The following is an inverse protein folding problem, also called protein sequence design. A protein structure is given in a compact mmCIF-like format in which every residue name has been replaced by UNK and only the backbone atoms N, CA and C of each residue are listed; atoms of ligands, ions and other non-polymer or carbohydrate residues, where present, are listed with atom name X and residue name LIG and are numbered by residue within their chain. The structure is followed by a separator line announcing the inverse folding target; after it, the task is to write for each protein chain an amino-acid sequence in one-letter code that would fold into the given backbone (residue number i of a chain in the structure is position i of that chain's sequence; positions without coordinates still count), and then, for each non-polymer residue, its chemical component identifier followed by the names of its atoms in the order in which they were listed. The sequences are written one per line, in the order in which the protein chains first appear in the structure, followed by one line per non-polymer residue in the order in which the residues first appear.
data_IF_242733167873
#
_entry.id   IF_242733167873
#
_cell.length_a   1.000
_cell.length_b   1.000
_cell.length_c   1.000
_cell.angle_alpha   90.00
_cell.angle_beta   90.00
_cell.angle_gamma   90.00
#
_symmetry.space_group_name_H-M   'P 1'
#
loop_
_entity.id
_entity.type
_entity.pdbx_description
1 polymer ?
#
# COMPACT_ATOMS: atom_id res chain seq x y z
N UNK A 1 -4.34 -28.65 1.89
CA UNK A 1 -3.41 -27.64 2.23
C UNK A 1 -2.00 -27.81 2.02
N UNK A 2 -0.89 -26.80 2.20
CA UNK A 2 0.05 -27.04 1.74
C UNK A 2 0.58 -27.24 3.53
N UNK A 3 1.67 -27.93 3.65
CA UNK A 3 2.56 -27.78 4.65
C UNK A 3 3.16 -26.75 4.99
N UNK A 4 2.97 -26.10 6.20
CA UNK A 4 3.76 -24.64 6.45
C UNK A 4 5.16 -24.79 6.66
N UNK A 5 5.71 -25.84 7.22
CA UNK A 5 6.96 -26.72 7.40
C UNK A 5 7.71 -26.39 6.59
N UNK A 6 7.45 -26.28 5.15
CA UNK A 6 8.44 -26.37 3.40
C UNK A 6 9.06 -25.49 2.92
N UNK A 7 9.30 -24.99 2.18
CA UNK A 7 9.56 -24.32 1.50
C UNK A 7 9.21 -24.33 0.20
N UNK A 8 8.37 -23.42 -0.37
CA UNK A 8 7.64 -23.30 -1.65
C UNK A 8 7.80 -22.17 -2.77
N UNK A 9 7.26 -21.88 -3.66
CA UNK A 9 7.54 -21.27 -4.65
C UNK A 9 6.03 -20.78 -5.89
N UNK A 10 5.94 -19.32 -6.03
CA UNK A 10 4.86 -19.33 -7.19
C UNK A 10 5.38 -19.19 -8.23
N UNK A 11 4.38 -19.52 -9.27
CA UNK A 11 4.58 -20.37 -10.69
C UNK A 11 5.08 -19.21 -11.42
N UNK A 12 5.98 -19.86 -12.13
CA UNK A 12 6.96 -18.85 -13.27
C UNK A 12 7.97 -17.63 -11.95
N UNK A 13 8.67 -17.97 -11.01
CA UNK A 13 9.07 -17.43 -10.08
C UNK A 13 9.93 -17.70 -9.69
N UNK A 14 11.31 -17.56 -8.98
CA UNK A 14 12.07 -18.03 -8.48
C UNK A 14 12.47 -17.55 -6.78
N UNK A 15 11.37 -17.14 -6.51
CA UNK A 15 10.99 -16.50 -4.88
C UNK A 15 10.85 -17.49 -4.54
N UNK A 16 11.82 -17.71 -3.00
CA UNK A 16 11.00 -18.64 -2.40
C UNK A 16 9.74 -17.93 -1.46
N UNK A 17 8.85 -19.11 -1.15
CA UNK A 17 7.55 -18.85 -0.50
C UNK A 17 7.82 -19.69 0.94
N UNK A 18 7.68 -19.21 2.00
CA UNK A 18 7.51 -19.72 3.07
C UNK A 18 6.57 -19.62 4.31
N UNK A 19 6.33 -20.25 4.95
CA UNK A 19 3.95 -20.17 5.23
C UNK A 19 4.72 -20.37 6.58
N UNK A 20 3.63 -19.64 7.71
CA UNK A 20 3.38 -19.26 8.69
C UNK A 20 3.13 -20.69 9.76
N UNK A 21 3.41 -21.23 10.55
CA UNK A 21 2.70 -22.56 11.29
C UNK A 21 2.19 -21.33 11.98
N UNK A 22 1.03 -21.10 11.46
CA UNK A 22 0.18 -20.87 12.23
C UNK A 22 -0.35 -21.42 14.15
N UNK A 23 -0.57 -22.81 14.05
CA UNK A 23 -0.75 -23.25 15.41
C UNK A 23 0.25 -22.97 16.54
N UNK A 24 1.63 -23.21 15.76
CA UNK A 24 2.86 -23.11 16.50
C UNK A 24 2.99 -21.61 17.15
N UNK A 25 2.63 -20.33 16.09
CA UNK A 25 2.78 -19.14 16.21
C UNK A 25 1.77 -18.50 17.20
N UNK A 26 0.10 -19.17 16.98
CA UNK A 26 -0.47 -18.38 17.67
C UNK A 26 -0.93 -19.09 19.48
N UNK A 27 -0.23 -20.22 19.11
CA UNK A 27 0.46 -20.73 20.50
C UNK A 27 0.76 -19.93 21.35
N UNK A 28 2.25 -19.23 20.61
CA UNK A 28 3.08 -17.94 21.47
C UNK A 28 2.20 -16.67 21.95
N UNK A 29 1.46 -16.79 20.73
CA UNK A 29 1.60 -15.01 20.60
C UNK A 29 -0.43 -15.03 21.40
N UNK A 30 -1.04 -15.86 21.61
CA UNK A 30 -2.58 -16.00 21.54
C UNK A 30 -3.03 -16.69 23.45
N UNK A 31 -1.90 -17.83 23.11
CA UNK A 31 -3.11 -18.82 24.30
C UNK A 31 -1.70 -18.88 24.88
N UNK A 32 -0.17 -18.06 25.10
CA UNK A 32 0.59 -18.15 26.16
C UNK A 32 0.29 -17.82 27.41
N UNK A 33 -0.74 -17.36 28.25
CA UNK A 33 -1.40 -16.99 28.99
C UNK A 33 -2.62 -17.17 29.64
N UNK A 34 -2.89 -18.30 28.25
CA UNK A 34 -4.41 -18.85 28.21
C UNK A 34 -4.73 -19.62 29.31
N UNK A 35 -4.77 -19.60 30.45
CA UNK A 35 -5.17 -20.53 31.83
C UNK A 35 -6.08 -21.66 31.61
N UNK A 36 -7.16 -21.81 30.36
CA UNK A 36 -7.93 -22.32 30.73
C UNK A 36 -7.80 -23.36 29.33
N UNK A 37 -6.29 -22.96 28.31
CA UNK A 37 -5.59 -24.23 27.57
C UNK A 37 -5.17 -24.97 27.98
N UNK A 38 -5.39 -26.34 27.36
CA UNK A 38 -5.21 -27.50 28.27
C UNK A 38 -3.79 -27.61 27.59
N UNK A 39 -3.35 -27.06 27.71
CA UNK A 39 -1.69 -27.27 27.23
C UNK A 39 -1.41 -26.30 28.09
N UNK A 40 -1.90 -25.27 29.03
CA UNK A 40 -1.15 -24.66 29.81
C UNK A 40 -1.04 -25.29 30.99
N UNK A 41 0.72 -24.59 31.51
CA UNK A 41 1.64 -23.69 31.02
C UNK A 41 2.37 -24.16 29.96
N UNK A 42 2.62 -23.53 29.29
CA UNK A 42 3.36 -23.35 27.93
C UNK A 42 4.80 -23.10 27.94
N UNK A 43 5.70 -23.77 28.57
CA UNK A 43 6.79 -23.65 28.98
C UNK A 43 7.99 -23.90 27.91
N UNK A 44 9.19 -23.84 27.63
CA UNK A 44 10.46 -23.78 26.81
C UNK A 44 10.53 -24.95 26.36
N UNK A 45 11.04 -25.84 27.17
CA UNK A 45 10.80 -27.36 27.09
C UNK A 45 9.93 -27.45 26.42
N UNK A 46 8.31 -27.77 26.75
CA UNK A 46 7.11 -27.91 26.55
C UNK A 46 7.41 -27.91 24.58
N UNK A 47 7.59 -26.61 24.93
CA UNK A 47 7.43 -26.24 23.23
C UNK A 47 8.57 -26.56 22.27
N UNK A 48 9.60 -26.70 22.75
CA UNK A 48 10.87 -27.11 21.91
C UNK A 48 10.84 -28.92 21.98
N UNK A 49 9.97 -29.62 22.52
CA UNK A 49 9.81 -30.98 22.32
C UNK A 49 8.67 -30.74 21.30
N UNK A 50 7.57 -29.66 21.08
CA UNK A 50 6.94 -30.13 19.67
C UNK A 50 6.87 -29.31 18.69
N UNK A 51 8.44 -28.85 19.05
CA UNK A 51 9.44 -28.26 17.22
C UNK A 51 10.10 -29.38 16.98
N UNK A 52 10.73 -29.96 18.03
CA UNK A 52 11.47 -31.31 17.30
C UNK A 52 10.55 -32.69 17.13
N UNK A 53 9.28 -32.61 17.07
CA UNK A 53 8.17 -33.71 16.89
C UNK A 53 7.75 -32.66 15.81
N UNK A 54 7.43 -31.97 15.55
CA UNK A 54 7.01 -31.45 13.82
C UNK A 54 8.15 -31.84 12.48
N UNK A 55 7.60 -32.37 11.94
CA UNK A 55 8.06 -32.82 10.35
C UNK A 55 8.04 -31.49 9.42
N UNK A 56 9.40 -31.75 8.76
CA UNK A 56 9.24 -30.54 7.69
C UNK A 56 10.96 -30.32 7.80
N UNK A 57 11.59 -29.75 7.04
CA UNK A 57 12.37 -28.71 6.62
C UNK A 57 12.73 -27.20 7.45
N UNK A 58 11.52 -26.69 7.83
CA UNK A 58 11.70 -25.09 8.66
C UNK A 58 10.65 -25.32 9.00
N UNK A 59 10.82 -24.22 10.35
CA UNK A 59 9.22 -24.19 11.66
C UNK A 59 9.44 -23.06 11.26
N UNK A 60 8.48 -21.90 10.89
CA UNK A 60 8.52 -20.51 10.58
C UNK A 60 7.64 -19.94 11.64
N UNK A 61 7.97 -19.41 12.55
CA UNK A 61 7.08 -18.75 13.68
C UNK A 61 7.37 -17.02 13.39
N UNK A 62 6.05 -16.96 13.14
CA UNK A 62 6.12 -14.98 12.63
C UNK A 62 4.73 -14.40 14.08
N UNK A 63 5.06 -14.14 14.85
CA UNK A 63 4.36 -12.91 15.17
C UNK A 63 4.55 -12.00 15.24
N UNK A 64 3.84 -10.89 16.37
CA UNK A 64 4.30 -9.28 16.31
C UNK A 64 4.99 -9.30 17.43
N UNK A 65 5.83 -8.24 16.95
CA UNK A 65 7.23 -7.44 18.32
C UNK A 65 5.96 -7.19 19.49
N UNK A 66 4.81 -6.64 19.18
CA UNK A 66 3.98 -6.59 19.98
C UNK A 66 3.42 -7.57 20.87
N UNK A 67 3.30 -8.92 20.77
CA UNK A 67 3.58 -9.98 21.68
C UNK A 67 4.24 -10.23 22.95
N UNK A 68 5.15 -9.21 22.99
CA UNK A 68 6.25 -9.91 24.41
C UNK A 68 6.23 -8.17 24.64
N UNK A 69 5.76 -8.34 25.53
CA UNK A 69 5.17 -7.51 26.87
C UNK A 69 3.88 -5.86 26.29
N UNK A 70 3.29 -6.40 25.39
CA UNK A 70 2.14 -6.13 25.68
C UNK A 70 0.80 -6.57 25.48
N UNK A 71 0.86 -7.87 24.44
CA UNK A 71 -0.48 -8.98 24.62
C UNK A 71 -0.26 -9.75 25.67
N UNK A 72 1.41 -10.32 25.82
CA UNK A 72 1.54 -11.24 26.85
C UNK A 72 2.82 -10.12 27.94
N UNK A 73 2.20 -9.96 29.06
CA UNK A 73 3.03 -8.91 29.88
C UNK A 73 3.90 -9.64 30.61
N UNK A 74 4.82 -9.12 31.47
CA UNK A 74 6.13 -9.38 31.73
C UNK A 74 5.30 -10.60 32.91
N UNK A 75 4.47 -10.52 33.67
CA UNK A 75 3.67 -10.83 34.85
C UNK A 75 4.06 -12.87 34.24
N UNK A 76 2.98 -12.71 33.27
CA UNK A 76 2.70 -13.90 32.26
C UNK A 76 4.01 -14.97 32.12
N UNK A 77 5.44 -14.42 32.03
CA UNK A 77 6.53 -15.45 32.06
C UNK A 77 6.76 -15.15 30.81
N UNK A 78 6.43 -14.42 29.85
CA UNK A 78 6.91 -14.98 28.71
C UNK A 78 8.64 -14.54 28.23
N UNK A 79 8.98 -13.53 28.82
CA UNK A 79 10.21 -13.25 28.62
C UNK A 79 11.38 -14.37 29.59
N UNK A 80 10.48 -15.05 30.51
CA UNK A 80 11.60 -16.20 31.11
C UNK A 80 11.67 -17.17 30.15
N UNK A 81 10.11 -17.65 29.15
CA UNK A 81 10.51 -18.68 28.25
C UNK A 81 11.14 -18.07 27.18
N UNK A 82 11.48 -16.86 26.57
CA UNK A 82 11.99 -16.42 25.35
C UNK A 82 13.30 -16.92 25.66
N UNK A 83 14.07 -16.53 27.25
CA UNK A 83 15.43 -16.98 28.11
C UNK A 83 15.64 -17.84 27.70
N UNK A 84 14.85 -18.73 28.14
CA UNK A 84 15.10 -20.19 28.53
C UNK A 84 15.04 -21.23 26.56
N UNK A 85 14.26 -20.76 25.76
CA UNK A 85 14.09 -21.78 24.80
C UNK A 85 14.78 -21.65 23.84
N UNK A 86 15.89 -21.06 23.36
CA UNK A 86 17.30 -21.41 22.38
C UNK A 86 17.59 -22.67 23.03
N UNK A 87 18.25 -22.20 24.80
CA UNK A 87 18.80 -23.25 24.97
C UNK A 87 17.99 -24.75 25.10
N UNK A 88 16.61 -24.73 25.54
CA UNK A 88 15.55 -25.65 25.24
C UNK A 88 15.30 -26.18 23.71
N UNK A 89 15.55 -25.45 23.10
CA UNK A 89 15.66 -26.02 21.21
C UNK A 89 16.92 -26.64 20.87
N UNK A 90 18.34 -26.07 21.61
CA UNK A 90 19.30 -26.52 20.87
C UNK A 90 19.69 -27.94 21.77
N UNK A 91 18.65 -28.45 22.75
CA UNK A 91 18.92 -29.57 22.95
C UNK A 91 19.10 -30.74 22.16
N UNK A 92 18.26 -30.34 21.22
CA UNK A 92 17.75 -31.63 20.00
C UNK A 92 18.79 -31.43 19.16
N UNK A 93 19.55 -32.32 18.50
CA UNK A 93 20.85 -32.53 17.66
C UNK A 93 20.16 -32.00 16.40
N UNK A 94 18.83 -32.14 15.75
CA UNK A 94 18.69 -31.81 14.40
C UNK A 94 17.24 -30.48 14.62
N UNK A 95 17.80 -29.21 15.42
CA UNK A 95 17.10 -28.22 15.09
C UNK A 95 18.49 -27.67 14.87
N UNK A 96 17.95 -26.43 14.34
CA UNK A 96 19.04 -24.79 14.66
C UNK A 96 18.13 -23.77 14.27
N UNK A 97 18.65 -22.77 14.68
CA UNK A 97 18.15 -21.37 14.44
C UNK A 97 18.43 -20.67 13.16
N UNK A 98 17.66 -20.54 11.67
CA UNK A 98 18.42 -20.06 10.94
C UNK A 98 17.85 -19.34 10.53
N UNK A 99 18.17 -17.76 9.36
CA UNK A 99 17.44 -16.72 9.05
C UNK A 99 16.72 -17.27 8.16
N UNK A 100 15.56 -16.46 7.61
CA UNK A 100 14.61 -16.75 6.52
C UNK A 100 15.61 -16.85 5.12
N UNK A 101 16.15 -16.19 4.98
CA UNK A 101 17.67 -15.97 3.56
C UNK A 101 18.69 -17.45 3.74
N UNK A 102 18.62 -17.54 4.72
CA UNK A 102 19.55 -19.13 4.71
C UNK A 102 18.69 -20.35 4.29
N UNK A 103 17.24 -20.43 5.26
CA UNK A 103 16.09 -21.01 4.92
C UNK A 103 15.59 -21.77 3.15
N UNK A 104 15.79 -20.16 2.53
CA UNK A 104 15.38 -19.81 1.33
C UNK A 104 16.34 -20.09 0.20
N UNK A 105 17.97 -20.63 0.69
CA UNK A 105 18.99 -20.87 0.01
C UNK A 105 19.21 -22.02 0.56
N UNK A 106 19.07 -22.69 1.76
CA UNK A 106 19.76 -23.83 1.37
C UNK A 106 18.32 -24.87 1.79
N UNK A 107 17.30 -24.89 1.59
CA UNK A 107 16.18 -25.88 1.73
C UNK A 107 15.68 -26.38 -0.07
N UNK A 108 15.66 -27.40 -0.57
CA UNK A 108 14.97 -27.82 -1.63
C UNK A 108 13.24 -27.50 -1.38
N UNK A 109 12.87 -26.40 -2.39
CA UNK A 109 11.82 -26.30 -3.00
C UNK A 109 10.67 -27.24 -2.82
N UNK A 110 9.83 -27.66 -2.33
CA UNK A 110 8.74 -28.78 -1.99
C UNK A 110 8.04 -29.28 -3.23
N UNK A 111 7.26 -27.61 -3.54
CA UNK A 111 6.11 -27.57 -4.75
C UNK A 111 6.36 -25.94 -5.57
N UNK A 112 5.71 -26.02 -6.26
CA UNK A 112 4.97 -24.92 -7.04
C UNK A 112 3.64 -24.59 -6.15
N UNK A 113 3.05 -23.37 -5.35
CA UNK A 113 1.88 -23.18 -5.12
C UNK A 113 1.16 -22.06 -5.45
N UNK A 114 -0.21 -21.71 -6.70
CA UNK A 114 -0.30 -21.23 -6.69
C UNK A 114 -1.77 -20.34 -6.31
N UNK A 115 -1.75 -19.29 -5.77
CA UNK A 115 -2.73 -18.70 -4.74
C UNK A 115 -3.48 -18.04 -5.62
N UNK A 116 -5.11 -18.45 -5.85
CA UNK A 116 -6.30 -17.48 -6.68
C UNK A 116 -6.59 -16.63 -6.36
N UNK A 117 -6.60 -16.43 -5.01
CA UNK A 117 -7.30 -15.41 -4.00
C UNK A 117 -6.16 -14.88 -3.23
N UNK A 118 -6.33 -13.10 -3.25
CA UNK A 118 -5.75 -12.65 -1.84
C UNK A 118 -5.99 -13.30 -0.57
N UNK A 119 -5.21 -13.39 0.21
CA UNK A 119 -5.05 -14.13 0.89
C UNK A 119 -4.86 -13.44 2.09
N UNK A 120 -4.91 -13.20 3.62
CA UNK A 120 -4.09 -12.92 4.71
C UNK A 120 -3.98 -14.12 5.79
N UNK A 121 -2.96 -13.05 6.64
CA UNK A 121 -3.25 -14.18 8.28
C UNK A 121 -3.72 -13.41 8.95
N UNK A 122 -5.05 -12.39 8.55
CA UNK A 122 -5.68 -11.92 10.13
C UNK A 122 -6.90 -12.24 10.05
N UNK A 123 -7.94 -12.42 11.03
CA UNK A 123 -8.78 -12.90 11.59
C UNK A 123 -9.47 -14.27 11.09
N UNK A 124 -10.30 -14.62 10.84
CA UNK A 124 -11.06 -16.06 10.97
C UNK A 124 -11.29 -15.70 9.31
N UNK A 125 -11.54 -14.93 8.67
CA UNK A 125 -11.49 -15.10 6.67
C UNK A 125 -10.63 -15.49 6.24
N UNK A 126 -8.94 -14.64 7.14
CA UNK A 126 -8.10 -15.01 6.00
C UNK A 126 -7.82 -14.15 4.63
N UNK A 127 -8.43 -13.29 4.71
CA UNK A 127 -8.38 -12.89 3.13
C UNK A 127 -8.65 -10.57 3.48
N UNK A 128 -8.65 -10.10 2.47
CA UNK A 128 -8.53 -8.83 2.40
C UNK A 128 -9.57 -8.31 3.05
N UNK A 129 -10.44 -8.90 3.80
CA UNK A 129 -11.49 -8.01 4.65
C UNK A 129 -11.64 -7.32 5.68
N UNK A 130 -9.90 -7.16 6.69
CA UNK A 130 -10.02 -6.37 7.47
C UNK A 130 -9.38 -5.12 7.18
N UNK A 131 -8.82 -5.20 5.29
CA UNK A 131 -8.60 -3.38 5.08
C UNK A 131 -9.70 -3.29 3.97
N UNK A 132 -10.57 -3.86 3.68
CA UNK A 132 -11.42 -3.97 2.14
C UNK A 132 -12.47 -4.46 2.13
N UNK A 133 -13.20 -5.17 3.47
CA UNK A 133 -14.49 -5.33 3.80
C UNK A 133 -15.41 -4.31 4.02
N UNK A 134 -15.33 -2.98 3.89
CA UNK A 134 -16.71 -2.32 3.88
C UNK A 134 -16.45 -1.44 2.62
N UNK A 135 -17.67 -0.37 2.93
CA UNK A 135 -17.83 0.49 1.85
C UNK A 135 -16.25 1.90 2.23
N UNK A 136 -16.46 2.16 3.37
CA UNK A 136 -15.55 3.42 3.64
C UNK A 136 -14.35 2.87 3.30
N UNK A 137 -13.89 1.50 3.60
CA UNK A 137 -12.46 1.10 3.17
C UNK A 137 -12.04 1.06 1.87
N UNK A 138 -12.77 0.91 0.99
CA UNK A 138 -12.91 0.65 -0.05
C UNK A 138 -12.75 1.72 -1.20
N UNK A 139 -13.55 3.09 -0.20
CA UNK A 139 -13.34 4.43 -1.10
C UNK A 139 -12.14 4.93 -0.75
N UNK A 140 -11.73 4.77 0.36
CA UNK A 140 -10.35 5.96 0.88
C UNK A 140 -9.37 4.41 0.35
N UNK A 141 -9.67 3.86 -0.09
CA UNK A 141 -8.74 2.96 -0.62
C UNK A 141 -8.82 3.49 -2.43
N UNK A 142 -9.32 3.25 -2.87
CA UNK A 142 -9.98 3.73 -4.38
C UNK A 142 -9.16 5.29 -4.41
N UNK A 143 -9.45 6.11 -3.57
CA UNK A 143 -9.27 7.73 -3.66
C UNK A 143 -7.69 7.43 -3.60
N UNK A 144 -7.27 7.31 -2.26
CA UNK A 144 -5.56 7.51 -2.36
C UNK A 144 -4.78 6.62 -3.28
N UNK A 145 -5.18 5.84 -3.74
CA UNK A 145 -4.55 4.98 -5.25
C UNK A 145 -4.86 5.72 -6.75
N UNK A 146 -5.79 6.45 -6.75
CA UNK A 146 -6.33 7.76 -7.54
C UNK A 146 -5.56 8.83 -7.51
N UNK A 147 -4.99 8.77 -6.64
CA UNK A 147 -3.99 9.95 -6.34
C UNK A 147 -2.12 9.64 -6.52
N UNK A 148 -1.88 8.75 -6.56
CA UNK A 148 -0.56 7.97 -7.34
C UNK A 148 -0.02 8.76 -8.23
N UNK A 149 -0.68 8.71 -9.08
CA UNK A 149 -0.44 9.34 -10.73
C UNK A 149 0.13 11.08 -10.75
N UNK A 150 -1.19 11.29 -10.40
CA UNK A 150 -0.89 12.98 -9.85
C UNK A 150 0.29 13.61 -8.88
N UNK A 151 0.51 12.56 -7.94
CA UNK A 151 1.57 12.66 -6.94
C UNK A 151 3.44 12.41 -7.60
N UNK A 152 3.07 11.50 -8.01
CA UNK A 152 4.35 11.09 -9.18
C UNK A 152 4.70 12.06 -10.19
N UNK A 153 3.28 12.50 -10.87
CA UNK A 153 3.24 13.72 -12.19
C UNK A 153 3.75 15.33 -11.61
N UNK A 154 3.64 15.47 -9.85
CA UNK A 154 4.37 16.55 -9.15
C UNK A 154 5.64 16.47 -9.54
N UNK A 155 6.45 15.52 -9.57
CA UNK A 155 7.67 15.91 -9.63
C UNK A 155 8.38 16.10 -8.32
N UNK A 156 7.59 16.01 -7.18
CA UNK A 156 7.74 16.78 -5.97
C UNK A 156 7.50 15.49 -4.88
N UNK A 157 9.26 15.82 -4.42
CA UNK A 157 9.64 14.56 -3.13
C UNK A 157 8.63 13.86 -2.15
N UNK A 158 8.56 15.72 -1.54
CA UNK A 158 7.41 15.31 -0.15
C UNK A 158 5.83 15.14 -0.63
N UNK A 159 5.41 15.40 -1.91
CA UNK A 159 4.13 15.08 -2.29
C UNK A 159 4.33 13.77 -2.06
N UNK A 160 5.03 12.81 -3.19
CA UNK A 160 5.13 11.72 -3.38
C UNK A 160 5.46 11.07 -1.81
N UNK A 161 6.35 11.42 -1.38
CA UNK A 161 6.34 11.11 0.15
C UNK A 161 4.97 10.65 1.23
N UNK A 162 4.62 11.88 1.33
CA UNK A 162 3.16 12.43 1.89
C UNK A 162 1.99 10.99 1.16
N UNK A 163 1.97 10.67 -0.14
CA UNK A 163 1.15 9.87 -0.83
C UNK A 163 1.37 8.65 -0.17
N UNK A 164 3.00 8.12 -0.28
CA UNK A 164 3.38 6.67 0.67
C UNK A 164 2.79 6.71 1.58
N UNK A 165 2.37 7.45 3.05
CA UNK A 165 2.40 7.42 4.19
C UNK A 165 1.55 7.24 4.72
N UNK A 166 0.51 8.31 3.21
CA UNK A 166 -1.35 7.98 3.21
C UNK A 166 -1.57 6.18 3.12
N UNK A 167 -0.82 5.31 2.47
CA UNK A 167 -0.41 4.30 1.85
C UNK A 167 -0.81 3.09 2.75
N UNK A 168 0.06 3.46 4.37
CA UNK A 168 0.63 2.66 5.27
C UNK A 168 -1.57 2.13 5.28
N UNK A 169 -1.20 0.32 5.81
CA UNK A 169 -2.42 -0.30 5.70
C UNK A 169 -3.68 -0.06 7.24
N UNK A 170 -2.66 0.05 8.40
CA UNK A 170 -3.18 0.91 9.77
C UNK A 170 -4.27 2.00 9.74
N UNK A 171 -4.52 3.02 8.42
CA UNK A 171 -5.41 3.44 7.95
C UNK A 171 -6.90 2.72 7.69
N UNK A 172 -6.35 1.74 6.97
CA UNK A 172 -7.61 1.03 6.46
C UNK A 172 -8.56 0.23 7.51
N UNK A 173 -7.01 0.06 8.42
CA UNK A 173 -7.44 -1.39 9.56
C UNK A 173 -8.28 -0.92 10.37
N UNK A 174 -8.10 0.27 10.40
CA UNK A 174 -8.71 1.11 12.05
C UNK A 174 -10.32 1.45 11.51
N UNK A 175 -10.61 1.36 10.57
CA UNK A 175 -11.68 1.64 9.50
C UNK A 175 -12.42 0.52 9.27
N UNK A 176 -12.38 -0.82 9.85
CA UNK A 176 -13.08 -1.55 10.12
C UNK A 176 -14.11 -1.69 11.23
N UNK A 177 -14.96 -2.03 10.58
CA UNK A 177 -16.76 -2.17 11.05
C UNK A 177 -17.37 -2.74 11.72
N UNK A 178 -16.88 -4.04 11.75
CA UNK A 178 -17.34 -5.37 12.16
C UNK A 178 -16.71 -5.65 13.71
N UNK A 179 -18.25 -5.80 14.35
CA UNK A 179 -18.09 -6.19 16.11
C UNK A 179 -17.37 -7.40 16.14
N UNK A 180 -17.95 -7.43 18.08
CA UNK A 180 -16.94 -8.67 18.26
C UNK A 180 -15.50 -8.94 18.38
N UNK A 181 -15.25 -9.78 18.30
CA UNK A 181 -13.70 -10.51 19.31
C UNK A 181 -12.86 -9.63 17.85
N UNK A 182 -13.00 -9.55 16.35
CA UNK A 182 -12.10 -9.11 15.34
C UNK A 182 -12.10 -7.43 15.64
N UNK A 183 -13.16 -6.76 15.75
CA UNK A 183 -13.46 -5.58 16.30
C UNK A 183 -12.60 -4.48 17.22
N UNK A 184 -12.77 -5.87 18.57
CA UNK A 184 -11.45 -5.75 19.43
C UNK A 184 -10.21 -5.23 19.51
N UNK A 185 -9.64 -6.65 18.18
CA UNK A 185 -8.50 -6.20 18.09
C UNK A 185 -8.12 -5.21 17.05
N UNK A 186 -9.00 -4.90 15.92
CA UNK A 186 -9.44 -3.33 15.54
C UNK A 186 -9.15 -2.47 16.15
N UNK A 187 -9.94 -2.23 17.53
CA UNK A 187 -9.86 -0.95 17.86
C UNK A 187 -8.60 -1.20 19.02
N UNK A 188 -7.82 -2.59 19.26
CA UNK A 188 -7.00 -2.30 20.30
C UNK A 188 -5.94 -1.31 20.02
N UNK A 189 -5.32 -0.90 19.18
CA UNK A 189 -4.40 0.03 18.88
C UNK A 189 -4.78 1.19 17.96
N UNK A 190 -6.41 1.46 17.89
CA UNK A 190 -6.42 2.72 17.50
C UNK A 190 -6.35 4.12 18.02
N UNK A 191 -6.21 4.60 17.58
CA UNK A 191 -6.32 6.25 17.68
C UNK A 191 -7.46 7.28 17.84
N UNK A 192 -8.22 6.44 17.02
CA UNK A 192 -9.73 6.83 17.11
C UNK A 192 -10.57 6.11 18.41
N UNK A 193 -11.77 6.84 18.51
CA UNK A 193 -13.12 6.19 19.15
C UNK A 193 -13.51 4.97 18.82
N UNK A 194 -14.18 5.41 17.61
CA UNK A 194 -14.78 4.64 16.63
C UNK A 194 -14.37 4.59 15.11
N UNK A 195 -14.43 3.50 14.08
CA UNK A 195 -13.64 3.33 12.64
C UNK A 195 -14.42 4.39 11.76
N UNK A 196 -16.10 4.93 12.11
CA UNK A 196 -16.28 6.50 11.70
C UNK A 196 -15.21 7.28 11.64
N UNK A 197 -15.16 7.29 12.81
CA UNK A 197 -13.98 9.05 13.12
C UNK A 197 -12.70 8.48 12.56
N UNK A 198 -12.36 7.58 12.29
CA UNK A 198 -11.14 7.05 11.68
C UNK A 198 -11.32 7.30 10.07
N UNK A 199 -12.18 6.97 9.69
CA UNK A 199 -12.54 7.08 8.29
C UNK A 199 -12.98 8.46 7.64
N UNK A 200 -13.79 9.76 8.54
CA UNK A 200 -13.63 10.91 7.68
C UNK A 200 -12.41 11.49 8.12
N UNK A 201 -11.49 11.44 8.74
CA UNK A 201 -9.96 12.11 9.33
C UNK A 201 -9.85 11.39 8.53
N UNK A 202 -9.62 10.29 7.99
CA UNK A 202 -8.31 9.78 6.73
C UNK A 202 -9.07 10.42 5.19
N UNK A 203 -10.30 10.05 5.36
CA UNK A 203 -10.66 11.14 3.68
C UNK A 203 -10.55 12.02 3.77
N UNK A 204 -10.51 13.01 4.80
CA UNK A 204 -10.23 14.75 4.56
C UNK A 204 -8.84 15.05 4.19
N UNK A 205 -7.89 14.13 5.31
CA UNK A 205 -6.46 13.92 4.24
C UNK A 205 -6.01 13.88 3.68
N UNK A 206 -6.72 12.71 3.16
CA UNK A 206 -7.05 12.35 1.36
C UNK A 206 -7.54 13.74 0.43
N UNK A 207 -8.71 14.20 0.77
CA UNK A 207 -8.67 15.36 0.31
C UNK A 207 -7.73 16.98 0.33
N UNK A 208 -7.30 17.05 1.33
CA UNK A 208 -6.02 17.90 1.41
C UNK A 208 -5.15 17.75 0.79
N UNK A 209 -4.64 16.31 0.58
CA UNK A 209 -3.51 16.04 -0.47
C UNK A 209 -4.03 16.12 -1.92
N UNK A 210 -5.31 15.69 -1.82
CA UNK A 210 -5.91 16.55 -3.77
C UNK A 210 -5.75 17.88 -3.90
N UNK A 211 -5.98 18.81 -3.36
CA UNK A 211 -6.38 20.01 -3.44
C UNK A 211 -4.67 20.46 -3.15
N UNK A 212 -3.87 20.16 -2.73
CA UNK A 212 -2.43 20.49 -3.19
C UNK A 212 -2.16 20.02 -4.32
N UNK A 213 -2.01 18.54 -4.44
CA UNK A 213 -1.96 18.04 -5.81
C UNK A 213 -2.75 19.07 -7.04
N UNK A 214 -3.74 19.56 -6.75
CA UNK A 214 -4.82 20.36 -8.03
C UNK A 214 -4.08 21.71 -7.81
N UNK A 215 -3.59 22.06 -6.51
CA UNK A 215 -2.70 23.65 -6.56
C UNK A 215 -1.25 23.27 -7.59
N UNK A 216 -0.50 22.44 -6.96
CA UNK A 216 0.81 22.13 -7.72
C UNK A 216 1.07 21.83 -9.27
N UNK A 217 0.02 20.96 -9.83
CA UNK A 217 0.30 20.14 -11.00
C UNK A 217 -1.22 20.50 -12.02
N UNK A 218 -2.06 21.46 -11.95
CA UNK A 218 -2.84 21.55 -12.30
C UNK A 218 -3.67 20.02 -12.67
N UNK A 219 -4.29 19.53 -11.57
CA UNK A 219 -4.86 18.04 -11.65
C UNK A 219 -6.41 18.28 -12.09
N UNK A 220 -6.02 17.20 -13.23
CA UNK A 220 -7.76 16.93 -13.75
C UNK A 220 -8.60 15.96 -12.96
N UNK A 221 -10.12 16.34 -13.00
CA UNK A 221 -10.99 15.27 -12.74
C UNK A 221 -11.02 14.20 -13.82
N UNK A 222 -10.61 14.57 -14.48
CA UNK A 222 -10.33 12.91 -15.04
C UNK A 222 -8.79 12.93 -16.23
N UNK A 223 -8.44 11.35 -16.32
CA UNK A 223 -6.97 11.45 -16.90
C UNK A 223 -7.25 11.02 -18.60
N UNK A 224 -5.90 11.95 -19.53
CA UNK A 224 -6.28 12.32 -20.63
C UNK A 224 -5.76 10.69 -20.88
N UNK A 225 -5.91 9.85 -21.82
CA UNK A 225 -5.84 8.52 -21.91
C UNK A 225 -5.16 8.36 -23.49
N UNK A 226 -4.16 8.35 -23.87
CA UNK A 226 -3.35 8.34 -25.18
C UNK A 226 -4.05 7.03 -26.22
N UNK A 227 -4.15 6.87 -27.36
CA UNK A 227 -4.57 6.47 -28.51
C UNK A 227 -4.14 6.25 -29.72
N UNK A 228 -4.49 5.61 -30.42
CA UNK A 228 -3.81 5.67 -32.50
C UNK A 228 -5.34 5.84 -32.97
N UNK A 229 -6.79 5.15 -32.43
CA UNK A 229 -7.37 4.48 -32.93
C UNK A 229 -9.11 4.80 -32.00
N UNK A 230 -10.14 4.42 -32.42
CA UNK A 230 -10.84 4.10 -31.45
C UNK A 230 -10.64 2.46 -30.67
N UNK A 231 -10.58 2.18 -29.32
CA UNK A 231 -10.75 1.49 -28.23
C UNK A 231 -9.32 0.81 -28.95
N UNK A 232 -8.02 1.52 -29.34
CA UNK A 232 -6.81 1.69 -29.43
C UNK A 232 -5.46 2.47 -28.55
N UNK A 233 -5.84 1.97 -27.30
CA UNK A 233 -4.99 2.62 -26.29
C UNK A 233 -3.71 2.70 -26.57
N UNK A 234 -2.91 3.26 -26.00
CA UNK A 234 -1.20 3.31 -26.24
C UNK A 234 -0.94 2.84 -25.09
N UNK A 235 -1.34 2.85 -23.88
CA UNK A 235 -1.69 2.45 -22.24
C UNK A 235 -0.95 3.61 -21.37
N UNK A 236 -0.56 4.47 -22.10
CA UNK A 236 -0.12 6.25 -21.83
C UNK A 236 -1.00 6.50 -21.14
N UNK A 237 -1.19 7.22 -19.72
CA UNK A 237 -2.13 8.25 -19.19
C UNK A 237 -1.43 9.30 -18.60
N UNK A 238 -2.48 10.31 -18.46
CA UNK A 238 -1.59 11.77 -17.70
C UNK A 238 -3.14 12.14 -17.21
N UNK A 239 -2.50 12.87 -15.44
CA UNK A 239 -3.71 13.00 -15.04
C UNK A 239 -3.66 14.82 -14.86
N UNK A 240 -2.40 15.14 -15.12
CA UNK A 240 -2.15 16.44 -14.71
C UNK A 240 -1.29 17.33 -15.79
N UNK A 241 -1.59 18.90 -15.97
CA UNK A 241 -0.80 19.43 -17.27
C UNK A 241 0.64 19.12 -16.72
N UNK A 242 1.00 18.85 -15.85
CA UNK A 242 2.57 18.60 -15.44
C UNK A 242 3.09 17.24 -16.04
N UNK A 243 1.97 16.59 -15.68
CA UNK A 243 1.86 15.09 -16.76
C UNK A 243 2.16 15.12 -17.73
N UNK A 244 1.29 16.03 -18.73
CA UNK A 244 0.93 16.02 -19.88
C UNK A 244 2.35 16.69 -20.86
N UNK A 245 2.90 17.74 -20.05
CA UNK A 245 4.38 18.48 -20.17
C UNK A 245 5.47 17.39 -20.32
N UNK A 246 5.55 16.83 -19.68
CA UNK A 246 6.88 15.54 -19.26
C UNK A 246 6.46 14.21 -19.87
N UNK A 247 5.34 14.42 -20.64
CA UNK A 247 5.34 13.24 -21.81
C UNK A 247 5.57 13.49 -22.99
N UNK A 248 5.42 14.76 -23.14
CA UNK A 248 5.33 14.93 -24.90
C UNK A 248 5.78 14.82 -25.60
N UNK A 249 7.02 14.71 -25.03
CA UNK A 249 8.27 14.37 -25.54
C UNK A 249 8.55 12.95 -26.15
N UNK A 250 8.16 11.50 -25.60
CA UNK A 250 8.03 10.67 -25.69
C UNK A 250 6.82 10.07 -26.62
N UNK A 251 5.59 10.58 -26.59
CA UNK A 251 4.15 10.02 -27.07
C UNK A 251 4.73 10.27 -28.39
N UNK A 252 3.94 8.90 -29.05
CA UNK A 252 4.32 8.42 -30.52
C UNK A 252 3.47 9.27 -31.15
N UNK A 253 3.92 10.12 -32.75
CA UNK A 253 3.31 10.97 -33.18
C UNK A 253 2.08 10.75 -33.98
N UNK A 254 2.06 9.38 -34.33
CA UNK A 254 -0.18 9.12 -34.60
C UNK A 254 -0.62 9.21 -34.06
N UNK A 255 -0.54 8.89 -32.54
CA UNK A 255 -1.20 9.15 -31.24
C UNK A 255 -1.69 10.79 -31.08
N UNK A 256 -0.49 11.65 -31.37
CA UNK A 256 -0.58 13.08 -30.73
C UNK A 256 -1.47 13.27 -32.14
N UNK A 257 -1.28 13.04 -33.82
CA UNK A 257 -1.75 13.49 -34.96
C UNK A 257 -3.49 13.01 -34.62
N UNK A 258 -3.93 11.53 -34.62
CA UNK A 258 -5.34 11.04 -34.11
C UNK A 258 -5.94 11.75 -32.90
N UNK A 259 -5.40 12.36 -32.04
CA UNK A 259 -6.10 13.21 -31.09
C UNK A 259 -5.99 15.03 -31.45
N UNK A 260 -5.10 15.34 -32.13
CA UNK A 260 -4.85 17.01 -32.16
C UNK A 260 -5.86 16.81 -33.62
N UNK A 261 -6.23 15.95 -34.77
CA UNK A 261 -7.09 16.04 -35.42
C UNK A 261 -8.81 15.98 -35.25
N UNK A 262 -9.36 15.28 -33.82
CA UNK A 262 -10.14 15.58 -33.12
C UNK A 262 -10.54 16.48 -31.96
N UNK A 263 -9.57 17.04 -31.70
CA UNK A 263 -9.82 18.27 -30.72
C UNK A 263 -9.37 17.33 -29.13
N UNK A 264 -8.98 16.26 -28.71
CA UNK A 264 -9.37 15.57 -27.63
C UNK A 264 -8.85 16.67 -26.75
N UNK A 265 -7.44 16.84 -27.13
CA UNK A 265 -6.88 17.27 -25.91
C UNK A 265 -6.82 18.89 -25.20
N UNK A 266 -8.09 19.50 -26.45
CA UNK A 266 -8.65 20.82 -26.02
C UNK A 266 -10.07 20.42 -25.17
N UNK A 267 -10.52 19.59 -25.52
CA UNK A 267 -11.96 19.26 -25.06
C UNK A 267 -11.45 19.29 -23.57
N UNK A 268 -10.22 17.94 -23.04
CA UNK A 268 -9.70 17.22 -21.72
C UNK A 268 -9.07 18.60 -21.33
N UNK A 269 -8.54 19.90 -21.95
CA UNK A 269 -8.06 21.27 -20.87
C UNK A 269 -9.62 21.33 -20.57
N UNK A 270 -10.38 21.30 -21.09
CA UNK A 270 -11.33 22.59 -20.98
C UNK A 270 -12.48 22.15 -20.22
N UNK A 271 -12.64 20.22 -20.20
CA UNK A 271 -13.89 19.72 -19.48
C UNK A 271 -13.10 19.20 -18.05
N UNK A 272 -11.82 18.65 -18.35
CA UNK A 272 -11.47 17.87 -17.19
C UNK A 272 -10.20 19.10 -16.38
N UNK A 273 -9.33 19.76 -16.99
CA UNK A 273 -8.76 20.92 -16.42
C UNK A 273 -9.57 21.93 -16.25
N UNK A 274 -10.50 22.36 -16.42
CA UNK A 274 -11.31 23.61 -16.16
C UNK A 274 -10.62 25.11 -17.65
N UNK A 275 -9.84 24.19 -17.47
CA UNK A 275 -8.75 25.62 -18.30
C UNK A 275 -9.21 25.98 -20.18
N UNK A 276 -10.44 26.84 -19.94
CA UNK A 276 -11.04 27.40 -20.84
C UNK A 276 -9.63 28.45 -22.05
N UNK A 277 -8.85 28.64 -21.23
CA UNK A 277 -7.62 29.56 -22.15
C UNK A 277 -7.00 28.68 -22.78
N UNK A 278 -6.25 27.35 -22.05
CA UNK A 278 -5.61 26.29 -22.61
C UNK A 278 -6.00 25.82 -23.60
N UNK A 279 -7.83 25.75 -23.30
CA UNK A 279 -8.08 24.67 -24.55
C UNK A 279 -8.68 25.65 -25.77
N UNK A 280 -8.43 27.02 -25.51
CA UNK A 280 -8.37 27.60 -26.87
C UNK A 280 -7.38 27.63 -27.49
N UNK A 281 -5.89 27.82 -26.53
CA UNK A 281 -4.82 27.87 -27.33
C UNK A 281 -4.50 26.09 -28.17
N UNK A 282 -4.70 25.46 -27.23
CA UNK A 282 -4.64 23.88 -27.57
C UNK A 282 -5.62 23.99 -29.05
N UNK A 283 -6.77 24.34 -29.53
CA UNK A 283 -7.85 24.07 -30.29
C UNK A 283 -7.48 24.94 -31.60
N UNK A 284 -6.56 25.73 -31.48
CA UNK A 284 -5.84 26.30 -32.28
C UNK A 284 -4.29 25.64 -32.85
N UNK A 285 -4.46 24.69 -32.99
CA UNK A 285 -2.75 23.71 -33.40
C UNK A 285 -3.80 22.60 -34.39
N UNK A 286 -4.82 22.50 -34.68
CA UNK A 286 -5.15 21.61 -35.90
C UNK A 286 -4.79 21.49 -37.05
N UNK A 287 -4.39 22.36 -37.26
CA UNK A 287 -3.39 22.64 -38.25
C UNK A 287 -1.91 22.33 -38.37
N UNK A 288 -1.50 21.65 -37.33
CA UNK A 288 -0.35 21.11 -37.41
C UNK A 288 0.07 19.65 -37.41
N UNK A 289 0.96 19.18 -37.80
CA UNK A 289 1.51 17.59 -37.97
C UNK A 289 2.94 17.13 -37.51
N UNK A 290 2.81 15.92 -37.12
CA UNK A 290 4.17 15.39 -36.55
C UNK A 290 5.30 16.12 -35.46
N UNK A 291 6.12 16.27 -35.59
CA UNK A 291 7.32 17.04 -35.07
C UNK A 291 6.84 18.29 -34.41
N UNK A 292 6.23 19.10 -35.55
CA UNK A 292 5.97 20.69 -35.74
C UNK A 292 4.88 20.90 -34.70
N UNK A 293 4.20 19.60 -34.64
CA UNK A 293 2.63 19.44 -33.75
C UNK A 293 3.39 19.36 -31.73
N UNK A 294 4.11 18.05 -32.34
CA UNK A 294 4.58 18.02 -30.83
C UNK A 294 5.46 19.39 -30.03
N UNK A 295 6.27 20.01 -30.92
CA UNK A 295 6.87 21.53 -30.22
C UNK A 295 5.68 22.35 -30.06
N UNK A 296 4.75 22.62 -30.43
CA UNK A 296 3.56 23.60 -30.69
C UNK A 296 3.00 23.31 -29.22
N UNK A 297 2.65 21.84 -29.03
CA UNK A 297 1.93 21.44 -27.76
C UNK A 297 2.73 21.37 -26.53
N UNK A 298 4.03 21.55 -26.78
CA UNK A 298 4.80 21.42 -25.44
C UNK A 298 5.24 23.02 -25.01
N UNK A 299 5.42 23.72 -26.29
CA UNK A 299 4.95 25.33 -26.00
C UNK A 299 4.05 25.69 -24.92
N UNK A 300 3.10 25.36 -26.17
CA UNK A 300 1.50 26.00 -25.24
C UNK A 300 1.38 25.25 -23.64
N UNK A 301 1.44 24.14 -23.68
CA UNK A 301 1.75 23.81 -22.05
C UNK A 301 2.71 23.87 -21.11
N UNK A 302 3.85 24.30 -21.64
CA UNK A 302 4.56 24.98 -20.88
C UNK A 302 4.28 26.37 -20.27
N UNK A 303 3.97 27.41 -21.73
CA UNK A 303 3.72 28.53 -21.03
C UNK A 303 2.41 28.22 -20.12
N UNK A 304 1.55 27.47 -20.14
CA UNK A 304 0.23 27.11 -19.44
C UNK A 304 0.69 26.78 -18.00
N UNK A 305 1.52 26.35 -18.07
CA UNK A 305 2.57 25.85 -16.67
C UNK A 305 2.65 26.92 -16.21
N UNK A 306 3.66 27.58 -16.66
CA UNK A 306 4.31 28.64 -15.81
C UNK A 306 3.58 30.22 -15.65
N UNK A 307 2.21 29.82 -16.13
CA UNK A 307 1.03 30.87 -16.11
C UNK A 307 0.29 30.45 -14.93
N UNK A 308 0.49 28.96 -14.63
CA UNK A 308 -0.11 28.19 -12.90
C UNK A 308 0.65 28.34 -12.29
N UNK A 309 1.96 29.03 -12.03
CA UNK A 309 3.10 28.85 -11.48
C UNK A 309 2.63 29.14 -10.12
N UNK A 310 3.38 28.78 -9.20
CA UNK A 310 3.09 28.84 -7.71
C UNK A 310 2.55 30.00 -7.39
N UNK A 311 1.38 30.08 -6.63
CA UNK A 311 0.79 31.52 -6.11
C UNK A 311 1.51 31.53 -4.66
N UNK A 312 2.51 32.27 -4.27
CA UNK A 312 3.56 32.27 -3.24
C UNK A 312 2.85 31.76 -1.97
N UNK A 313 3.99 30.48 -1.70
CA UNK A 313 3.96 30.02 -0.43
C UNK A 313 3.94 31.39 0.45
N UNK A 314 2.83 31.22 1.32
CA UNK A 314 2.54 31.75 2.74
C UNK A 314 2.76 30.52 3.91
N UNK A 315 4.29 30.16 3.54
CA UNK A 315 5.13 29.56 5.03
C UNK A 315 4.45 30.65 5.99
N UNK A 316 3.08 30.58 6.47
CA UNK A 316 2.72 30.89 8.16
C UNK A 316 3.37 29.76 8.61
N UNK A 317 4.49 29.66 9.25
CA UNK A 317 4.90 29.00 10.68
C UNK A 317 3.66 28.52 11.44
N UNK A 318 3.18 27.75 11.81
CA UNK A 318 2.26 27.55 12.83
C UNK A 318 2.85 27.89 13.83
N UNK A 319 2.11 29.18 14.49
CA UNK A 319 2.61 30.28 15.23
C UNK A 319 2.40 29.31 16.76
N UNK A 320 2.96 29.19 17.91
CA UNK A 320 3.07 28.57 18.69
C UNK A 320 1.81 28.17 19.89
N UNK A 321 1.29 27.17 20.04
CA UNK A 321 1.07 26.91 21.50
C UNK A 321 1.69 27.32 22.31
N UNK A 322 1.62 28.63 22.81
CA UNK A 322 1.81 28.94 24.33
C UNK A 322 1.08 27.26 24.97
N UNK A 323 1.58 27.09 25.91
CA UNK A 323 1.04 26.75 27.19
C UNK A 323 1.09 27.68 28.40
N UNK A 324 -0.29 27.73 28.63
CA UNK A 324 -0.63 29.04 29.61
C UNK A 324 -1.84 28.15 30.59
N UNK A 325 -1.51 27.98 31.84
CA UNK A 325 -1.93 27.08 32.59
C UNK A 325 -1.59 26.04 33.43
#
# INVERSE_FOLDING_TARGET
MADPNHVYRPPKTDISLLLRNFQLTDDIGFRFSSHNWEEHPLTSDKYASWLSSTPGQCINIFCDYETFGEHQWVDTGIFEFLRHLPRAVLKYPHLRFALPREIARNSPVKSEISVQKYVSWADLERDTSCWLGNGLQHACFLYQKRLEAPAKESGDADILDIWRILGLSDHLYYIFTHGGSPGEVHSYFSPYGIPYDAAVTYFSVLADLHFRLKKRTHLADSPFRFATGIDQFTGEEVWTLAGLHRILDDVDLESLKYHNSRGDLALWAKTSLGDEVLAGKLAGLKAHHGKRLRQRLSGVVASALNEAGPQSSENEPLAGLKKDG
#
